data_IF_074177458948
#
_entry.id   IF_074177458948
#
_cell.length_a   1.000
_cell.length_b   1.000
_cell.length_c   1.000
_cell.angle_alpha   90.00
_cell.angle_beta   90.00
_cell.angle_gamma   90.00
#
_symmetry.space_group_name_H-M   'P 1'
#
loop_
_entity.id
_entity.type
_entity.pdbx_description
1 polymer ?
#
# COMPACT_ATOMS: atom_id res chain seq x y z
N UNK A 1 4.33 15.26 -12.13
CA UNK A 1 3.73 14.55 -10.68
C UNK A 1 4.79 14.51 -9.70
N UNK A 2 5.04 15.26 -8.33
CA UNK A 2 5.83 14.89 -7.45
C UNK A 2 6.83 13.64 -7.37
N UNK A 3 7.87 13.79 -7.15
CA UNK A 3 8.82 12.46 -7.00
C UNK A 3 8.43 11.65 -5.87
N UNK A 4 8.24 10.30 -5.93
CA UNK A 4 7.53 9.57 -4.64
C UNK A 4 8.64 9.08 -3.85
N UNK A 5 8.53 9.62 -2.56
CA UNK A 5 9.14 9.36 -1.42
C UNK A 5 9.25 7.56 -0.98
N UNK A 6 8.39 7.17 -0.82
CA UNK A 6 8.19 6.10 -0.20
C UNK A 6 7.26 5.52 -0.32
N UNK A 7 6.76 3.86 -0.23
CA UNK A 7 5.45 3.57 -0.57
C UNK A 7 5.71 2.60 0.88
N UNK A 8 3.89 2.72 1.90
CA UNK A 8 3.49 2.20 2.87
C UNK A 8 2.27 1.38 2.50
N UNK A 9 2.96 0.23 3.50
CA UNK A 9 2.20 -0.87 3.40
C UNK A 9 1.71 -0.80 5.00
N UNK A 10 0.12 -1.01 4.83
CA UNK A 10 -0.79 -1.38 6.50
C UNK A 10 -1.13 -2.86 5.96
N UNK A 11 -0.55 -3.96 7.14
CA UNK A 11 -0.82 -5.34 6.67
C UNK A 11 -0.82 -6.33 8.67
N UNK A 12 -1.08 -7.38 8.21
CA UNK A 12 -0.91 -8.49 9.30
C UNK A 12 0.01 -9.50 8.67
N UNK A 13 0.27 -10.53 9.11
CA UNK A 13 1.46 -11.52 8.59
C UNK A 13 0.31 -12.79 8.50
N UNK A 14 -0.65 -12.69 8.78
CA UNK A 14 -1.72 -13.80 9.62
C UNK A 14 -2.81 -13.45 8.06
N UNK A 15 -2.97 -12.33 7.18
CA UNK A 15 -4.07 -11.95 6.46
C UNK A 15 -3.33 -12.85 5.05
N UNK A 16 -4.13 -13.59 4.63
CA UNK A 16 -4.28 -13.80 3.08
C UNK A 16 -4.21 -12.48 1.85
N UNK A 17 -4.66 -11.66 2.02
CA UNK A 17 -4.58 -10.43 1.24
C UNK A 17 -3.04 -10.08 1.63
N UNK A 18 -2.65 -9.89 2.85
CA UNK A 18 -1.65 -9.40 3.23
C UNK A 18 -0.07 -10.43 2.48
N UNK A 19 0.05 -11.27 3.60
CA UNK A 19 1.16 -12.19 2.86
C UNK A 19 0.77 -13.52 2.08
N UNK A 20 1.39 -13.88 0.65
CA UNK A 20 2.22 -13.48 0.18
C UNK A 20 2.18 -11.89 -0.66
N UNK A 21 0.39 -12.07 -0.88
CA UNK A 21 -0.15 -11.17 -1.66
C UNK A 21 0.51 -10.15 -2.28
N UNK A 22 -0.45 -8.83 -1.25
CA UNK A 22 0.13 -7.71 -1.24
C UNK A 22 2.06 -7.57 -1.15
N UNK A 23 2.50 -7.62 0.08
CA UNK A 23 3.78 -7.77 0.42
C UNK A 23 4.44 -7.96 -0.71
N UNK A 24 4.58 -8.77 -1.35
CA UNK A 24 5.84 -9.50 -2.34
C UNK A 24 5.28 -8.20 -3.48
N UNK A 25 4.05 -7.98 -3.55
CA UNK A 25 3.64 -6.93 -5.17
C UNK A 25 4.74 -5.93 -4.72
N UNK A 26 4.50 -5.47 -3.52
CA UNK A 26 4.89 -3.74 -2.94
C UNK A 26 6.49 -4.12 -2.84
N UNK A 27 6.68 -5.20 -2.74
CA UNK A 27 8.34 -5.30 -2.45
C UNK A 27 9.25 -5.17 -3.80
N UNK A 28 8.03 -5.64 -5.48
CA UNK A 28 8.68 -5.52 -6.17
C UNK A 28 8.41 -3.90 -6.79
N UNK A 29 7.42 -3.39 -6.43
CA UNK A 29 7.09 -2.39 -6.95
C UNK A 29 8.15 -1.21 -6.08
N UNK A 30 8.88 -1.19 -4.89
CA UNK A 30 9.49 -0.76 -3.98
C UNK A 30 10.92 -0.64 -4.76
N UNK A 31 11.40 -1.72 -5.53
CA UNK A 31 12.63 -2.54 -6.46
C UNK A 31 12.70 -1.44 -7.60
N UNK A 32 10.97 -1.44 -8.39
CA UNK A 32 10.65 -1.04 -9.28
C UNK A 32 10.60 0.07 -9.76
N UNK A 33 10.45 0.73 -8.62
CA UNK A 33 10.29 2.60 -8.45
C UNK A 33 11.74 2.87 -7.93
N UNK A 34 12.56 2.39 -7.01
CA UNK A 34 13.51 2.77 -6.56
C UNK A 34 13.24 3.53 -5.01
N UNK A 35 12.30 3.26 -4.15
CA UNK A 35 11.68 3.69 -3.23
C UNK A 35 11.52 2.85 -2.11
N UNK A 36 11.91 3.20 -0.71
CA UNK A 36 11.67 1.82 0.38
C UNK A 36 10.48 1.99 0.41
N UNK A 37 10.20 0.20 1.04
CA UNK A 37 8.84 -0.18 1.44
C UNK A 37 8.93 -0.10 3.14
N UNK A 38 8.28 0.48 3.62
CA UNK A 38 7.41 0.86 5.17
C UNK A 38 6.64 -0.30 5.30
N UNK A 39 6.62 -0.85 6.25
CA UNK A 39 5.61 -2.31 6.83
C UNK A 39 5.02 -1.82 7.87
N UNK A 40 3.73 -1.54 8.18
CA UNK A 40 3.18 -1.50 9.53
C UNK A 40 2.27 -2.04 9.68
N UNK A 41 2.71 -3.41 10.51
CA UNK A 41 2.05 -4.78 11.08
C UNK A 41 1.37 -4.17 12.23
N UNK A 42 -0.01 -4.66 12.06
CA UNK A 42 -1.45 -4.47 12.84
C UNK A 42 -1.29 -4.91 14.37
N UNK A 43 -0.57 -6.13 14.32
CA UNK A 43 -0.48 -6.87 15.12
C UNK A 43 0.56 -6.38 16.04
N UNK A 44 1.55 -5.35 16.11
CA UNK A 44 2.69 -4.62 16.94
C UNK A 44 1.93 -3.29 17.71
N UNK A 45 1.87 -3.09 18.52
CA UNK A 45 1.14 -2.01 19.13
C UNK A 45 1.81 -0.67 18.59
N UNK A 46 3.30 -0.70 18.65
CA UNK A 46 3.32 0.90 18.20
C UNK A 46 3.36 0.85 16.86
N UNK A 47 3.50 -0.16 15.66
CA UNK A 47 2.73 -0.19 14.34
C UNK A 47 1.56 0.06 14.24
N UNK A 48 1.05 -0.45 15.08
CA UNK A 48 -0.29 -0.51 14.80
C UNK A 48 -1.10 0.83 15.15
N UNK A 49 -0.78 2.22 15.91
CA UNK A 49 -0.89 3.66 16.10
C UNK A 49 -0.56 4.08 14.42
N UNK A 50 0.66 3.65 14.70
CA UNK A 50 0.67 4.73 12.70
C UNK A 50 0.11 4.24 12.23
N UNK A 51 0.15 2.87 11.60
CA UNK A 51 -1.39 2.21 10.76
C UNK A 51 -2.39 3.22 10.79
N UNK A 52 -3.60 3.02 11.92
CA UNK A 52 -4.72 3.84 12.68
C UNK A 52 -4.83 5.50 12.05
N UNK A 53 -3.41 5.87 12.69
CA UNK A 53 -3.34 7.47 11.90
C UNK A 53 -3.30 7.43 10.74
N UNK A 54 -2.32 6.23 9.83
CA UNK A 54 -2.33 6.41 8.23
C UNK A 54 -3.88 6.33 7.78
N UNK A 55 -4.33 5.31 8.05
CA UNK A 55 -5.71 5.16 7.14
C UNK A 55 -6.45 6.14 8.03
N UNK A 56 -6.56 6.59 9.13
CA UNK A 56 -7.87 7.63 9.49
C UNK A 56 -7.51 8.91 8.33
N UNK A 57 -6.51 9.29 8.31
CA UNK A 57 -6.04 10.27 7.33
C UNK A 57 -6.05 10.52 5.44
N UNK A 58 -5.85 9.00 5.53
CA UNK A 58 -5.67 9.28 4.07
C UNK A 58 -6.48 7.88 3.19
N UNK A 59 -6.81 6.68 4.03
CA UNK A 59 -7.18 5.23 3.63
C UNK A 59 -8.99 5.48 3.83
N UNK A 60 -8.93 3.88 3.80
CA UNK A 60 -10.44 3.68 3.68
C UNK A 60 -10.66 3.11 5.06
N UNK A 61 -10.55 4.48 6.16
CA UNK A 61 -11.07 4.43 7.81
C UNK A 61 -12.42 3.67 7.68
N UNK A 62 -12.50 2.44 8.84
CA UNK A 62 -13.29 2.64 9.70
C UNK A 62 -12.88 1.54 11.12
N UNK A 63 -14.20 1.18 12.08
CA UNK A 63 -13.69 1.17 13.03
C UNK A 63 -13.07 -0.32 12.94
N UNK A 64 -12.90 -1.10 11.90
CA UNK A 64 -12.76 -2.48 11.55
C UNK A 64 -12.21 -2.61 10.29
N UNK A 65 -11.36 -1.71 9.63
CA UNK A 65 -11.14 -1.24 8.32
C UNK A 65 -10.26 -2.27 7.99
N UNK A 66 -10.50 -2.37 6.49
CA UNK A 66 -10.00 -3.61 5.66
C UNK A 66 -8.06 -3.70 5.22
N UNK A 67 -7.69 -4.68 5.88
CA UNK A 67 -5.95 -4.65 5.59
C UNK A 67 -6.20 -5.52 4.50
N UNK A 68 -4.98 -5.40 3.37
CA UNK A 68 -4.32 -4.47 3.58
C UNK A 68 -4.47 -3.12 2.95
N UNK A 69 -3.48 -1.98 3.70
CA UNK A 69 -3.82 -1.11 2.26
C UNK A 69 -2.31 -0.15 1.99
N UNK A 70 -1.85 0.44 1.02
CA UNK A 70 -1.44 0.89 0.35
C UNK A 70 -1.35 2.17 0.44
N UNK A 71 -0.24 2.79 0.76
CA UNK A 71 -0.05 4.36 0.44
C UNK A 71 1.27 4.93 -0.18
N UNK A 72 1.38 5.52 -1.12
CA UNK A 72 2.52 6.55 -1.70
C UNK A 72 2.78 7.53 -1.22
N UNK A 73 3.65 8.07 -0.15
CA UNK A 73 4.00 9.08 0.00
C UNK A 73 5.19 9.67 -0.99
N UNK A 74 4.92 11.25 -1.27
CA UNK A 74 5.42 12.03 -2.18
C UNK A 74 6.67 12.99 -1.35
N UNK A 75 7.72 13.24 -1.84
CA UNK A 75 8.58 14.30 -1.61
C UNK A 75 7.74 15.95 -1.12
N UNK A 76 7.05 16.10 -1.67
CA UNK A 76 6.14 17.52 -1.25
C UNK A 76 5.32 16.90 0.09
N UNK A 77 5.14 15.72 0.55
CA UNK A 77 4.56 15.64 1.96
C UNK A 77 3.22 14.70 1.51
N UNK A 78 3.07 15.13 0.16
CA UNK A 78 1.17 14.67 -0.44
C UNK A 78 1.41 13.06 0.11
N UNK A 79 0.33 12.65 0.50
CA UNK A 79 0.17 10.69 0.57
C UNK A 79 -1.34 10.42 -0.19
N UNK A 80 -1.02 9.32 -1.16
CA UNK A 80 -2.06 8.86 -1.92
C UNK A 80 -2.21 7.41 -1.42
N UNK A 81 -3.39 6.83 -1.35
CA UNK A 81 -4.08 5.74 -1.25
C UNK A 81 -4.28 5.19 -2.47
N UNK A 82 -3.77 3.95 -2.74
CA UNK A 82 -4.02 3.48 -4.22
C UNK A 82 -3.98 2.21 -4.04
N UNK A 83 -4.53 1.22 -2.83
CA UNK A 83 -4.95 -0.02 -2.67
C UNK A 83 -5.55 -0.34 -1.11
N UNK A 84 -6.58 -1.19 -1.50
CA UNK A 84 -7.34 -1.81 -0.15
C UNK A 84 -7.44 -3.01 -0.77
N UNK A 85 -7.84 -4.28 0.05
CA UNK A 85 -8.04 -4.94 -0.08
C UNK A 85 -9.40 -5.52 -0.14
N UNK A 86 -9.65 -6.37 -0.56
CA UNK A 86 -11.26 -6.88 -1.42
C UNK A 86 -11.66 -7.75 -0.83
N UNK A 87 -12.77 -7.32 -0.15
CA UNK A 87 -13.68 -8.23 0.84
C UNK A 87 -13.90 -9.78 -0.28
N UNK A 88 -14.41 -9.53 -1.76
CA UNK A 88 -14.46 -10.70 -2.88
C UNK A 88 -13.50 -11.44 -3.01
N UNK A 89 -12.10 -11.49 -1.77
CA UNK A 89 -11.02 -12.73 -1.50
C UNK A 89 -10.16 -12.42 -2.26
N UNK A 90 -9.47 -13.30 -1.81
CA UNK A 90 -7.83 -12.88 -2.76
C UNK A 90 -7.58 -12.74 -4.15
N UNK A 91 -8.11 -13.04 -4.80
CA UNK A 91 -8.58 -12.87 -5.99
C UNK A 91 -8.97 -11.59 -6.71
N UNK A 92 -9.95 -11.08 -6.25
CA UNK A 92 -10.03 -9.75 -6.75
C UNK A 92 -8.69 -8.93 -6.19
N UNK A 93 -8.05 -9.17 -5.36
CA UNK A 93 -7.01 -8.33 -4.74
C UNK A 93 -5.91 -8.57 -5.42
N UNK A 94 -5.59 -9.44 -5.97
CA UNK A 94 -4.68 -9.96 -7.03
C UNK A 94 -5.18 -9.34 -7.95
N UNK A 95 -6.16 -8.68 -9.08
CA UNK A 95 -7.02 -8.11 -9.92
C UNK A 95 -6.51 -6.59 -9.62
N UNK A 96 -6.86 -5.93 -8.08
CA UNK A 96 -6.59 -4.63 -8.16
C UNK A 96 -5.15 -4.40 -7.90
N UNK A 97 -4.42 -5.05 -7.71
CA UNK A 97 -2.41 -4.94 -7.71
C UNK A 97 -2.30 -5.20 -9.00
N UNK A 98 -2.83 -5.90 -10.40
CA UNK A 98 -2.74 -6.20 -11.63
C UNK A 98 -3.18 -4.71 -12.12
N UNK A 99 -4.31 -4.00 -11.67
CA UNK A 99 -4.68 -2.49 -12.03
C UNK A 99 -4.34 -1.52 -11.92
N UNK A 100 -3.53 -1.84 -10.67
CA UNK A 100 -2.48 -0.64 -9.83
C UNK A 100 -1.23 -0.44 -11.21
N UNK A 101 -0.57 -1.50 -11.54
CA UNK A 101 0.58 -2.18 -12.35
C UNK A 101 0.55 -1.83 -13.97
N UNK A 102 -0.61 -1.89 -13.65
CA UNK A 102 -0.54 -1.91 -15.57
C UNK A 102 -1.36 0.07 -15.35
N UNK A 103 -1.79 0.55 -14.71
CA UNK A 103 -2.26 2.24 -14.99
C UNK A 103 -1.37 2.97 -15.26
N UNK A 104 -1.46 4.04 -15.96
CA UNK A 104 -0.90 5.40 -16.42
C UNK A 104 -0.48 5.67 -15.39
N UNK A 105 -0.90 6.13 -13.91
CA UNK A 105 -0.32 6.71 -13.25
C UNK A 105 1.07 6.03 -12.30
N UNK A 106 0.97 4.58 -12.51
CA UNK A 106 2.12 3.88 -11.93
C UNK A 106 3.19 3.56 -13.30
N UNK A 107 2.93 3.78 -14.48
CA UNK A 107 3.65 3.54 -15.86
C UNK A 107 4.50 5.34 -15.23
N UNK A 108 3.45 6.29 -14.98
CA UNK A 108 4.03 7.61 -14.72
C UNK A 108 5.25 7.75 -13.37
N UNK A 109 5.01 7.07 -12.46
CA UNK A 109 6.03 6.62 -11.24
C UNK A 109 7.45 6.24 -11.95
N UNK A 110 7.32 4.93 -12.91
CA UNK A 110 8.40 4.27 -13.42
C UNK A 110 9.17 4.90 -13.87
N UNK A 111 8.49 6.15 -14.98
CA UNK A 111 9.11 6.90 -15.82
C UNK A 111 10.04 8.47 -15.06
N UNK A 112 9.49 8.84 -13.92
CA UNK A 112 9.78 10.03 -13.52
C UNK A 112 10.90 9.76 -12.59
N UNK A 113 11.57 8.77 -12.64
CA UNK A 113 12.85 8.24 -11.73
C UNK A 113 14.19 9.25 -11.97
#
# INVERSE_FOLDING_TARGET
MPKLKSIKLVMAYWCPHCVPTTLEAMKKASKELGVPLEIYDIDKPEQEKIADELVKKYGDWSENYLIPQVFFEFEDGSVKHVLTGQSAGVSATKRKIEELFSSEFYNALKNAK
#
